data_IF_412527962388
#
_entry.id   IF_412527962388
#
_cell.length_a   1.000
_cell.length_b   1.000
_cell.length_c   1.000
_cell.angle_alpha   90.00
_cell.angle_beta   90.00
_cell.angle_gamma   90.00
#
_symmetry.space_group_name_H-M   'P 1'
#
loop_
_entity.id
_entity.type
_entity.pdbx_description
1 polymer ?
#
# COMPACT_ATOMS: atom_id res chain seq x y z
N UNK A 1 -7.15 -40.62 -8.65
CA UNK A 1 -7.36 -40.27 -8.44
C UNK A 1 -7.03 -40.33 -8.45
N UNK A 2 -6.80 -40.22 -8.31
CA UNK A 2 -7.24 -40.14 -7.79
C UNK A 2 -7.30 -39.69 -7.46
N UNK A 3 -7.32 -39.05 -7.97
CA UNK A 3 -7.79 -38.42 -7.67
C UNK A 3 -7.94 -38.12 -7.04
N UNK A 4 -8.40 -38.42 -6.54
CA UNK A 4 -8.41 -37.54 -6.53
C UNK A 4 -8.41 -36.61 -5.96
N UNK A 5 -7.61 -36.66 -6.91
CA UNK A 5 -7.61 -36.67 -5.85
C UNK A 5 -7.68 -35.27 -6.02
N UNK A 6 -8.55 -35.54 -6.06
CA UNK A 6 -8.52 -34.25 -4.96
C UNK A 6 -8.12 -32.57 -5.62
N UNK A 7 -8.01 -32.50 -6.03
CA UNK A 7 -7.68 -31.10 -6.86
C UNK A 7 -6.36 -31.28 -6.64
N UNK A 8 -5.99 -30.05 -7.22
CA UNK A 8 -4.19 -29.90 -7.21
C UNK A 8 -3.86 -29.67 -6.37
N UNK A 9 -2.62 -30.10 -5.58
CA UNK A 9 -2.58 -28.98 -4.14
C UNK A 9 -2.02 -27.53 -3.99
N UNK A 10 -1.53 -27.61 -5.14
CA UNK A 10 -1.25 -26.40 -5.66
C UNK A 10 -2.05 -25.06 -5.80
N UNK A 11 -3.17 -25.48 -6.59
CA UNK A 11 -4.53 -24.81 -6.80
C UNK A 11 -5.13 -24.00 -5.42
N UNK A 12 -5.28 -24.73 -4.14
CA UNK A 12 -5.55 -24.44 -3.15
C UNK A 12 -4.76 -23.71 -1.80
N UNK A 13 -3.28 -23.45 -2.51
CA UNK A 13 -2.14 -22.64 -1.71
C UNK A 13 -2.41 -21.22 -2.18
N UNK A 14 -2.44 -19.97 -1.32
CA UNK A 14 -1.90 -18.78 -1.61
C UNK A 14 -0.45 -18.23 -1.52
N UNK A 15 -0.23 -17.75 -2.59
CA UNK A 15 2.01 -17.55 -3.04
C UNK A 15 1.62 -16.10 -3.70
N UNK A 16 1.57 -14.98 -2.77
CA UNK A 16 1.38 -13.60 -2.93
C UNK A 16 3.21 -13.04 -2.99
N UNK A 17 3.17 -12.03 -3.63
CA UNK A 17 4.31 -11.27 -3.15
C UNK A 17 4.18 -9.69 -3.27
N UNK A 18 4.32 -9.17 -1.81
CA UNK A 18 3.94 -7.78 -1.36
C UNK A 18 4.80 -7.09 -1.28
N UNK A 19 5.33 -5.66 -1.39
CA UNK A 19 6.19 -4.82 -0.97
C UNK A 19 6.18 -5.32 0.41
N UNK A 20 7.81 -5.30 1.29
CA UNK A 20 8.03 -5.34 2.50
C UNK A 20 7.97 -3.85 2.54
N UNK A 21 8.29 -3.17 1.63
CA UNK A 21 8.61 -1.40 1.40
C UNK A 21 8.41 -0.88 0.98
N UNK A 22 7.68 0.25 1.02
CA UNK A 22 7.52 1.26 -0.28
C UNK A 22 8.14 2.51 0.25
N UNK A 23 9.60 2.38 -0.17
CA UNK A 23 10.24 3.46 0.17
C UNK A 23 10.12 4.87 -0.13
N UNK A 24 10.20 6.05 0.63
CA UNK A 24 10.34 7.37 0.61
C UNK A 24 10.93 8.32 0.74
N UNK A 25 11.56 8.95 -0.17
CA UNK A 25 12.83 9.97 0.45
C UNK A 25 12.00 11.46 0.20
N UNK A 26 12.44 12.21 1.74
CA UNK A 26 11.44 13.48 2.34
C UNK A 26 13.09 14.59 2.49
N UNK A 27 13.07 15.47 1.50
CA UNK A 27 14.05 16.05 1.10
C UNK A 27 14.09 17.85 2.46
N UNK A 28 14.87 18.09 2.72
CA UNK A 28 14.25 19.61 3.92
C UNK A 28 13.92 20.56 2.86
N UNK A 29 13.25 20.88 1.85
CA UNK A 29 12.79 21.47 0.60
C UNK A 29 11.38 21.20 0.47
N UNK A 30 10.92 20.24 1.64
CA UNK A 30 9.62 19.74 1.24
C UNK A 30 9.20 18.44 0.34
N UNK A 31 10.43 18.37 -0.45
CA UNK A 31 10.16 17.31 -1.21
C UNK A 31 9.90 16.10 -1.09
N UNK A 32 8.94 15.25 -1.90
CA UNK A 32 9.02 13.72 -1.02
C UNK A 32 8.65 13.39 -2.70
N UNK A 33 9.74 11.70 -2.66
CA UNK A 33 10.18 10.55 -3.54
C UNK A 33 9.68 9.52 -3.59
N UNK A 34 9.38 9.24 -4.07
CA UNK A 34 8.48 7.51 -4.22
C UNK A 34 9.38 6.65 -5.36
N UNK A 35 8.98 5.23 -4.84
CA UNK A 35 9.03 4.22 -6.00
C UNK A 35 8.20 3.99 -7.14
N UNK A 36 8.43 3.91 -8.10
CA UNK A 36 7.70 3.53 -9.46
C UNK A 36 7.20 2.40 -9.86
N UNK A 37 8.07 1.45 -9.16
CA UNK A 37 7.86 0.07 -9.54
C UNK A 37 7.59 -0.82 -8.60
N UNK A 38 6.46 -0.28 -7.42
CA UNK A 38 6.19 -1.15 -6.48
C UNK A 38 5.11 -1.78 -7.10
N UNK A 39 4.72 -3.34 -7.15
CA UNK A 39 4.26 -4.03 -7.17
C UNK A 39 3.44 -4.96 -6.73
N UNK A 40 2.47 -5.82 -6.70
CA UNK A 40 1.75 -6.68 -6.05
C UNK A 40 1.91 -7.84 -6.99
N UNK A 41 2.44 -9.11 -6.96
CA UNK A 41 2.19 -10.35 -7.80
C UNK A 41 1.88 -11.28 -7.06
N UNK A 42 0.66 -11.80 -7.99
CA UNK A 42 0.37 -13.08 -7.56
C UNK A 42 0.64 -14.42 -8.43
N UNK A 43 1.75 -15.37 -7.40
CA UNK A 43 1.92 -16.24 -8.13
C UNK A 43 1.16 -17.73 -7.81
N UNK A 44 0.28 -17.62 -7.25
CA UNK A 44 -0.83 -18.39 -6.79
C UNK A 44 -1.50 -19.29 -8.45
N UNK A 45 -2.05 -20.30 -8.21
CA UNK A 45 -3.34 -20.84 -9.92
C UNK A 45 -4.28 -20.38 -9.58
N UNK A 46 -5.13 -19.79 -8.65
CA UNK A 46 -6.48 -18.78 -8.45
C UNK A 46 -5.80 -17.55 -8.04
N UNK A 47 -7.44 -17.01 -8.66
CA UNK A 47 -7.30 -15.49 -8.77
C UNK A 47 -7.67 -15.17 -7.28
N UNK A 48 -6.46 -14.18 -6.69
CA UNK A 48 -6.88 -13.71 -6.00
C UNK A 48 -7.15 -11.71 -5.77
N UNK A 49 -7.22 -10.96 -4.63
CA UNK A 49 -7.44 -10.07 -4.58
C UNK A 49 -7.27 -8.88 -3.23
N UNK A 50 -7.03 -7.79 -3.47
CA UNK A 50 -6.36 -6.93 -2.61
C UNK A 50 -7.95 -7.20 -1.94
N UNK A 51 -8.34 -7.07 -0.37
CA UNK A 51 -9.25 -7.43 -0.21
C UNK A 51 -9.32 -6.14 1.25
N UNK A 52 -8.03 -5.89 2.10
CA UNK A 52 -8.23 -4.60 2.54
C UNK A 52 -6.69 -3.66 2.88
N UNK A 53 -6.78 -2.62 2.94
CA UNK A 53 -5.07 -1.96 2.94
C UNK A 53 -5.62 -0.92 4.20
N UNK A 54 -4.41 -0.64 5.45
CA UNK A 54 -4.42 -0.01 6.20
C UNK A 54 -3.21 0.07 6.64
N UNK A 55 -2.87 1.51 6.99
CA UNK A 55 -1.22 1.85 7.34
C UNK A 55 -1.41 2.56 8.63
N UNK A 56 -0.32 2.29 9.13
CA UNK A 56 -0.38 2.30 10.81
C UNK A 56 1.63 3.24 10.42
N UNK A 57 0.91 4.45 11.48
CA UNK A 57 2.24 5.37 11.64
C UNK A 57 3.58 4.92 12.92
N UNK A 58 4.76 5.17 12.13
CA UNK A 58 5.37 4.17 12.98
C UNK A 58 5.80 5.16 14.29
N UNK A 59 6.28 4.70 15.21
CA UNK A 59 6.69 5.23 17.27
C UNK A 59 7.51 6.86 16.33
N UNK A 60 6.70 7.78 16.78
CA UNK A 60 7.54 9.16 16.54
C UNK A 60 6.70 9.78 15.29
N UNK A 61 5.75 9.13 14.73
CA UNK A 61 5.64 9.97 13.35
C UNK A 61 3.39 9.91 13.66
N UNK A 62 3.09 10.18 12.69
CA UNK A 62 0.99 10.76 13.41
C UNK A 62 0.73 10.83 11.47
N UNK A 63 -0.73 10.58 11.60
CA UNK A 63 -1.14 10.29 10.24
C UNK A 63 -1.94 11.79 10.77
N UNK A 64 -1.84 12.27 8.87
CA UNK A 64 -2.89 13.75 9.05
C UNK A 64 -3.17 13.14 7.50
N UNK A 65 -4.36 14.36 6.54
CA UNK A 65 -5.16 14.41 5.64
C UNK A 65 -3.89 14.48 4.61
N UNK A 66 -4.00 13.96 3.76
CA UNK A 66 -3.52 13.60 3.11
C UNK A 66 -3.25 15.15 1.82
N UNK A 67 -4.82 15.53 1.86
CA UNK A 67 -5.39 16.41 1.09
C UNK A 67 -5.36 17.55 1.52
N UNK A 68 -4.46 17.78 2.72
CA UNK A 68 -4.47 19.38 3.38
C UNK A 68 -2.94 19.67 3.13
N UNK A 69 -2.55 19.49 2.29
CA UNK A 69 -1.26 19.96 2.08
C UNK A 69 -0.63 21.63 2.70
N UNK A 70 -1.48 22.31 2.42
CA UNK A 70 -0.94 23.90 2.75
C UNK A 70 -0.92 23.69 4.36
N UNK A 71 -1.89 22.75 5.47
CA UNK A 71 -1.99 22.88 6.46
C UNK A 71 -0.69 22.23 7.20
N UNK A 72 -0.29 21.16 6.61
CA UNK A 72 0.90 20.35 6.66
C UNK A 72 2.28 21.37 6.44
N UNK A 73 2.66 21.68 5.55
CA UNK A 73 3.69 22.99 5.25
C UNK A 73 3.62 24.10 6.39
N UNK A 74 2.91 23.93 6.58
CA UNK A 74 2.45 25.59 7.94
C UNK A 74 2.80 24.74 9.20
N UNK A 75 3.00 23.79 9.66
CA UNK A 75 3.22 22.63 10.81
C UNK A 75 4.74 23.28 11.26
N UNK A 76 5.13 23.02 12.64
CA UNK A 76 6.31 23.10 12.83
C UNK A 76 7.34 21.90 12.21
N UNK A 77 8.54 22.27 12.26
CA UNK A 77 9.73 21.53 11.77
C UNK A 77 9.90 20.50 13.17
N UNK A 78 10.29 19.49 12.10
CA UNK A 78 10.24 18.09 12.67
C UNK A 78 8.57 17.61 13.88
N UNK A 79 7.67 18.20 13.05
CA UNK A 79 6.15 17.59 13.45
C UNK A 79 6.19 16.50 13.48
N UNK A 80 6.78 15.88 12.61
CA UNK A 80 6.77 14.23 12.36
C UNK A 80 5.11 13.50 12.07
N UNK A 81 4.68 14.52 11.43
CA UNK A 81 3.17 14.17 10.75
C UNK A 81 3.41 14.23 8.89
N UNK A 82 2.60 13.04 8.92
CA UNK A 82 2.47 13.00 7.19
C UNK A 82 0.69 12.71 6.56
N UNK A 83 0.72 12.75 5.37
CA UNK A 83 -0.51 12.28 4.57
C UNK A 83 0.22 10.88 3.85
N UNK A 84 -0.95 10.43 3.47
CA UNK A 84 -0.48 9.29 2.67
C UNK A 84 -1.85 9.16 1.50
N UNK A 85 -0.95 8.79 0.32
CA UNK A 85 -1.76 8.18 -0.30
C UNK A 85 -2.03 6.46 -0.93
N UNK A 86 -2.64 6.27 -2.03
CA UNK A 86 -2.49 4.86 -2.63
C UNK A 86 -3.41 4.92 -3.38
N UNK A 87 -2.80 4.33 -4.21
CA UNK A 87 -3.91 3.81 -5.48
C UNK A 87 -3.13 2.51 -5.74
N UNK A 88 -4.40 1.42 -6.37
CA UNK A 88 -3.98 -0.09 -6.90
C UNK A 88 -4.27 -0.07 -8.42
N UNK A 89 -3.61 -0.67 -9.31
CA UNK A 89 -3.80 -0.64 -10.72
C UNK A 89 -4.61 0.48 -11.24
N UNK A 90 -5.58 0.38 -12.05
CA UNK A 90 -6.45 1.84 -12.26
C UNK A 90 -7.49 2.07 -11.41
N UNK A 91 -6.94 1.54 -10.25
CA UNK A 91 -8.67 1.55 -9.17
C UNK A 91 -8.77 3.50 -8.58
N UNK A 92 -9.30 3.58 -7.69
CA UNK A 92 -9.85 4.91 -7.33
C UNK A 92 -8.31 4.97 -6.42
N UNK A 93 -7.69 6.31 -6.17
CA UNK A 93 -7.02 6.60 -4.90
C UNK A 93 -7.48 6.95 -3.65
N UNK A 94 -6.94 6.24 -2.46
CA UNK A 94 -7.29 6.19 -1.72
C UNK A 94 -6.52 6.74 -0.61
N UNK A 95 -6.85 7.64 0.16
CA UNK A 95 -5.80 8.60 0.96
C UNK A 95 -6.02 8.56 2.69
N UNK A 96 -5.25 8.80 3.66
CA UNK A 96 -5.75 9.12 5.16
C UNK A 96 -6.62 10.39 5.23
N UNK A 97 -6.80 10.79 6.28
CA UNK A 97 -7.51 11.67 6.79
C UNK A 97 -6.87 12.17 8.36
N UNK A 98 -7.38 12.81 8.90
CA UNK A 98 -7.12 13.46 10.50
C UNK A 98 -7.84 12.64 11.19
N UNK A 99 -8.72 11.49 10.94
CA UNK A 99 -9.12 11.32 11.94
C UNK A 99 -8.80 10.54 12.94
N UNK A 100 -7.48 9.88 12.78
CA UNK A 100 -6.78 8.59 13.62
C UNK A 100 -5.40 8.96 12.92
N UNK A 101 -4.50 9.43 14.50
CA UNK A 101 -3.07 9.59 14.05
C UNK A 101 -1.95 8.54 14.21
N UNK A 102 -2.49 7.41 14.53
CA UNK A 102 -2.00 5.97 14.47
C UNK A 102 -2.55 5.08 13.76
N UNK A 103 -3.43 4.84 12.93
CA UNK A 103 -3.66 3.95 12.46
C UNK A 103 -5.46 4.30 11.60
N UNK A 104 -4.93 3.83 10.39
CA UNK A 104 -6.17 4.10 9.43
C UNK A 104 -5.98 3.00 8.24
N UNK A 105 -7.69 2.55 8.06
CA UNK A 105 -7.56 1.41 7.09
C UNK A 105 -8.01 2.62 5.31
N UNK A 106 -7.19 2.16 4.39
CA UNK A 106 -7.24 2.78 3.29
C UNK A 106 -8.42 2.15 2.41
N UNK A 107 -8.59 0.85 2.35
CA UNK A 107 -9.09 0.29 1.71
C UNK A 107 -9.89 -1.09 3.09
N UNK A 108 -11.10 -1.13 2.70
CA UNK A 108 -11.90 -1.92 3.03
C UNK A 108 -12.92 -3.22 2.52
N UNK A 109 -12.77 -2.97 1.36
CA UNK A 109 -13.23 -4.32 0.10
C UNK A 109 -12.39 -3.47 -1.11
N UNK A 110 -12.30 -4.87 -1.51
CA UNK A 110 -11.76 -5.03 -2.96
C UNK A 110 -12.40 -4.33 -3.71
N UNK A 111 -11.71 -3.20 -4.83
CA UNK A 111 -12.85 -2.67 -5.62
C UNK A 111 -11.93 -2.82 -6.81
N UNK A 112 -12.14 -2.16 -8.00
CA UNK A 112 -11.75 -1.85 -8.99
C UNK A 112 -9.68 -1.47 -9.00
N UNK A 113 -9.42 -2.23 -9.80
CA UNK A 113 -7.65 -2.29 -9.68
C UNK A 113 -6.95 -3.33 -8.72
N UNK A 114 -7.86 -3.80 -7.75
CA UNK A 114 -7.62 -4.96 -6.55
C UNK A 114 -7.43 -6.24 -7.03
N UNK A 115 -7.93 -6.82 -8.30
CA UNK A 115 -7.80 -8.23 -8.62
C UNK A 115 -6.69 -8.64 -9.59
N UNK A 116 -6.25 -9.79 -8.92
CA UNK A 116 -5.38 -10.05 -10.19
C UNK A 116 -5.82 -11.89 -10.41
N UNK A 117 -5.43 -12.04 -11.98
CA UNK A 117 -5.58 -13.06 -12.15
C UNK A 117 -4.68 -14.16 -11.70
N UNK A 118 -4.45 -15.99 -11.67
CA UNK A 118 -3.57 -16.52 -11.34
C UNK A 118 -2.29 -16.65 -12.24
N UNK A 119 -1.35 -17.74 -11.62
CA UNK A 119 -0.21 -17.51 -12.42
C UNK A 119 -0.58 -18.13 -14.24
N UNK A 120 -1.27 -18.58 -14.58
CA UNK A 120 -1.67 -18.87 -16.05
C UNK A 120 -2.17 -17.74 -17.09
N UNK A 121 -2.29 -16.71 -16.58
CA UNK A 121 -2.61 -15.57 -17.02
C UNK A 121 -1.32 -14.36 -16.59
N UNK A 122 -0.30 -14.45 -17.07
CA UNK A 122 1.45 -13.50 -16.85
C UNK A 122 0.81 -12.04 -17.07
N UNK A 123 -0.38 -11.68 -18.05
CA UNK A 123 -0.60 -10.26 -18.20
C UNK A 123 -1.48 -9.84 -17.33
N UNK A 124 -2.55 -10.27 -16.24
CA UNK A 124 -2.96 -10.06 -15.44
C UNK A 124 -2.98 -10.27 -13.93
N UNK A 125 -1.47 -11.11 -13.65
CA UNK A 125 -1.34 -11.71 -12.29
C UNK A 125 -0.62 -10.71 -11.71
N UNK A 126 -0.53 -9.25 -11.75
CA UNK A 126 -0.16 -8.29 -10.85
C UNK A 126 -0.85 -7.11 -10.86
N UNK A 127 -0.48 -6.28 -10.32
CA UNK A 127 -0.82 -4.59 -10.39
C UNK A 127 -0.09 -3.29 -9.36
N UNK A 128 0.35 -3.05 -9.91
CA UNK A 128 0.82 -2.01 -9.73
C UNK A 128 0.54 -0.90 -8.24
N UNK A 129 1.32 -0.71 -7.67
CA UNK A 129 1.26 0.78 -6.48
C UNK A 129 1.59 2.00 -6.68
N UNK A 130 0.71 2.82 -6.92
CA UNK A 130 1.06 4.32 -7.08
C UNK A 130 0.37 4.93 -5.79
N UNK A 131 2.04 5.66 -5.16
CA UNK A 131 1.47 5.63 -4.05
C UNK A 131 2.24 7.10 -3.41
N UNK A 132 2.14 8.19 -2.26
CA UNK A 132 2.49 9.57 -2.52
C UNK A 132 2.30 9.60 -0.92
N UNK A 133 3.16 10.76 -0.70
CA UNK A 133 3.09 11.35 0.76
C UNK A 133 3.15 12.46 1.00
N UNK A 134 2.30 13.58 1.81
CA UNK A 134 3.34 15.12 2.31
C UNK A 134 3.52 14.88 3.33
N UNK A 135 4.54 15.42 3.84
CA UNK A 135 5.25 15.11 4.92
C UNK A 135 5.04 16.69 5.45
N UNK A 136 5.19 16.92 7.04
CA UNK A 136 5.73 17.97 7.79
C UNK A 136 6.83 18.55 7.32
N UNK A 137 7.90 19.50 7.79
CA UNK A 137 8.58 20.46 7.27
C UNK A 137 9.83 19.52 8.15
N UNK A 138 11.13 19.17 7.87
CA UNK A 138 11.82 18.23 8.65
C UNK A 138 13.14 19.30 8.51
N UNK A 139 14.10 19.11 9.61
CA UNK A 139 15.26 19.61 9.78
C UNK A 139 16.57 18.98 8.76
N UNK A 140 16.23 17.39 8.57
CA UNK A 140 17.20 16.83 8.19
C UNK A 140 16.55 16.06 6.81
N UNK A 141 17.04 15.71 6.09
CA UNK A 141 16.43 14.63 4.95
C UNK A 141 16.32 13.16 5.36
N UNK A 142 14.98 12.65 5.37
CA UNK A 142 14.45 12.01 5.53
C UNK A 142 14.97 10.41 4.47
N UNK A 143 15.24 9.72 4.90
CA UNK A 143 15.78 8.30 4.18
C UNK A 143 16.03 7.03 4.77
N UNK A 144 16.03 5.80 4.00
CA UNK A 144 16.03 5.17 4.84
C UNK A 144 15.23 4.65 6.16
N UNK A 145 14.55 5.36 6.66
CA UNK A 145 13.54 5.87 7.68
C UNK A 145 12.20 5.49 7.47
N UNK A 146 11.79 4.14 8.61
CA UNK A 146 10.49 3.93 8.28
C UNK A 146 9.48 4.84 9.18
N UNK A 147 8.76 5.49 8.36
CA UNK A 147 7.89 6.58 9.19
C UNK A 147 6.16 5.50 9.30
N UNK A 148 6.14 4.73 8.52
CA UNK A 148 4.84 4.07 8.45
C UNK A 148 5.01 2.67 8.24
N UNK A 149 4.21 1.95 8.48
CA UNK A 149 3.68 0.07 7.76
C UNK A 149 2.41 0.15 6.98
N UNK A 150 2.50 -0.07 6.30
CA UNK A 150 1.42 -0.34 4.98
C UNK A 150 0.91 -1.96 5.12
N UNK A 151 -0.25 -2.24 5.77
CA UNK A 151 -0.39 -4.00 5.68
C UNK A 151 -1.46 -4.07 4.32
N UNK A 152 -1.10 -4.81 3.69
CA UNK A 152 -2.05 -5.50 2.38
C UNK A 152 -2.51 -6.82 2.46
N UNK A 153 -3.84 -6.94 2.69
CA UNK A 153 -4.92 -8.40 3.32
C UNK A 153 -4.73 -8.44 2.20
N UNK A 154 -4.75 -9.96 1.33
CA UNK A 154 -4.94 -10.59 0.20
C UNK A 154 -5.90 -11.69 0.32
N UNK A 155 -6.86 -11.99 -0.06
CA UNK A 155 -7.79 -12.88 -0.15
C UNK A 155 -7.76 -13.49 -1.56
N UNK A 156 -8.76 -15.10 -1.56
CA UNK A 156 -8.75 -15.07 -2.54
C UNK A 156 -9.86 -14.64 -3.48
N UNK A 157 -9.84 -14.64 -5.00
CA UNK A 157 -11.15 -14.32 -5.54
C UNK A 157 -11.92 -15.50 -6.08
N UNK A 158 -12.82 -15.95 -5.16
CA UNK A 158 -13.72 -16.74 -4.85
C UNK A 158 -15.03 -16.38 -6.03
N UNK A 159 -15.37 -16.85 -6.85
CA UNK A 159 -16.14 -16.90 -7.65
C UNK A 159 -17.07 -18.07 -7.46
#
# INVERSE_FOLDING_TARGET
ADGSIGGDPAATKMSVTVPTVLPIAVGTDGTVSTATDAKIVNNSFGAVKVANVSIEAAQGWSLAAFGDKATLAHEKVNANKFGFSLCLGDGEKKMTDDKNASKQTLLTDAINGCFMSGVGDTSANSISIAYDAIVTPVSEAVTNTAIASVLFIIAWDAV
#
